data_IF_656003673208
#
_entry.id   IF_656003673208
#
_cell.length_a   1.000
_cell.length_b   1.000
_cell.length_c   1.000
_cell.angle_alpha   90.00
_cell.angle_beta   90.00
_cell.angle_gamma   90.00
#
_symmetry.space_group_name_H-M   'P 1'
#
loop_
_entity.id
_entity.type
_entity.pdbx_description
1 polymer ?
#
# COMPACT_ATOMS: atom_id res chain seq x y z
N UNK A 1 19.87 16.97 13.81
CA UNK A 1 20.79 17.23 14.88
C UNK A 1 22.94 17.16 13.73
N UNK A 2 23.38 18.46 14.29
CA UNK A 2 24.88 17.65 13.49
C UNK A 2 25.75 17.80 14.58
N UNK A 3 26.27 16.19 14.71
CA UNK A 3 27.43 15.86 16.03
C UNK A 3 28.75 15.72 15.23
N UNK A 4 29.51 16.71 16.15
CA UNK A 4 30.88 16.32 15.96
C UNK A 4 32.06 16.21 17.33
N UNK A 5 32.65 14.83 17.29
CA UNK A 5 33.29 14.73 18.65
C UNK A 5 32.62 14.60 20.08
N UNK A 6 31.08 14.45 19.93
CA UNK A 6 30.08 14.28 21.30
C UNK A 6 29.89 16.23 21.24
N UNK A 7 29.50 16.80 20.31
CA UNK A 7 29.19 18.16 20.69
C UNK A 7 28.76 18.29 19.87
N UNK A 8 27.43 18.88 19.86
CA UNK A 8 26.20 19.51 18.86
C UNK A 8 26.74 20.65 18.57
N UNK A 9 26.59 20.56 17.33
CA UNK A 9 27.34 21.63 16.52
C UNK A 9 26.10 22.63 15.42
N UNK A 10 25.58 22.14 15.28
CA UNK A 10 23.65 22.88 14.65
C UNK A 10 22.88 21.82 14.59
N UNK A 11 22.02 22.72 15.29
CA UNK A 11 20.01 21.98 15.23
C UNK A 11 19.33 22.58 14.58
N UNK A 12 18.56 21.90 13.76
CA UNK A 12 17.38 22.67 12.71
C UNK A 12 16.37 21.68 13.64
N UNK A 13 15.15 22.35 13.84
CA UNK A 13 13.55 21.91 14.71
C UNK A 13 13.24 23.34 15.87
N UNK A 14 12.54 22.62 16.08
CA UNK A 14 11.81 23.40 17.47
C UNK A 14 12.16 22.31 18.81
N UNK A 15 12.43 22.96 19.81
CA UNK A 15 12.76 22.79 20.81
C UNK A 15 11.45 22.88 22.14
N UNK A 16 11.14 21.45 22.70
CA UNK A 16 10.35 21.84 23.85
C UNK A 16 10.98 21.17 24.87
N UNK A 17 11.01 22.34 25.94
CA UNK A 17 11.36 21.81 27.31
C UNK A 17 10.38 20.84 27.83
N UNK A 18 10.71 20.24 28.45
CA UNK A 18 9.62 18.59 29.01
C UNK A 18 10.20 19.03 30.75
N UNK A 19 9.20 19.78 31.72
CA UNK A 19 9.68 19.52 32.98
C UNK A 19 9.19 18.67 33.55
N UNK A 20 8.83 17.24 34.16
CA UNK A 20 8.51 16.05 34.47
C UNK A 20 9.07 14.83 34.49
N UNK A 21 9.25 14.46 35.57
CA UNK A 21 9.31 13.02 36.63
C UNK A 21 8.32 12.05 36.44
N UNK A 22 7.05 12.32 35.58
CA UNK A 22 6.77 10.69 35.56
C UNK A 22 7.29 9.70 34.98
N UNK A 23 6.53 8.12 35.82
CA UNK A 23 7.01 6.98 35.32
C UNK A 23 5.80 6.44 34.95
N UNK A 24 6.03 5.47 33.80
CA UNK A 24 4.57 4.50 33.59
C UNK A 24 3.86 4.29 34.44
N UNK A 25 2.49 4.12 34.53
CA UNK A 25 1.93 3.54 35.74
C UNK A 25 1.79 2.02 34.86
N UNK A 26 1.56 1.82 33.52
CA UNK A 26 1.39 0.95 32.87
C UNK A 26 2.31 0.11 32.47
N UNK A 27 2.49 -1.09 32.00
CA UNK A 27 3.28 -1.94 31.79
C UNK A 27 3.05 -2.17 30.27
N UNK A 28 4.69 -2.24 29.18
CA UNK A 28 4.12 -2.29 27.77
C UNK A 28 3.32 -3.13 27.51
N UNK A 29 3.26 -4.68 27.96
CA UNK A 29 2.57 -5.32 27.46
C UNK A 29 0.78 -4.83 27.76
N UNK A 30 -0.01 -3.75 28.58
CA UNK A 30 -0.93 -3.14 28.98
C UNK A 30 -1.29 -2.03 27.48
N UNK A 31 0.10 -1.69 27.39
CA UNK A 31 -0.13 -0.65 26.46
C UNK A 31 0.14 -1.15 24.97
N UNK A 32 0.70 -2.53 24.63
CA UNK A 32 0.34 -2.87 23.38
C UNK A 32 -1.58 -3.43 23.05
N UNK A 33 -1.74 -3.73 24.41
CA UNK A 33 -3.52 -4.54 24.66
C UNK A 33 -4.27 -3.23 24.20
N UNK A 34 -3.97 -2.17 24.26
CA UNK A 34 -4.59 -0.82 23.87
C UNK A 34 -4.47 -0.80 22.60
N UNK A 35 -3.32 -0.56 22.12
CA UNK A 35 -2.86 -0.48 20.78
C UNK A 35 -3.76 -1.33 19.51
N UNK A 36 -3.33 -2.82 19.98
CA UNK A 36 -4.00 -3.54 19.24
C UNK A 36 -5.90 -3.27 19.43
N UNK A 37 -6.62 -3.14 20.66
CA UNK A 37 -7.58 -2.84 20.57
C UNK A 37 -8.15 -1.40 19.78
N UNK A 38 -7.51 -0.70 19.51
CA UNK A 38 -7.47 0.68 18.84
C UNK A 38 -7.03 0.48 17.38
N UNK A 39 -6.27 -0.53 16.96
CA UNK A 39 -6.49 -0.89 15.26
C UNK A 39 -6.70 -2.11 15.48
N UNK A 40 -7.55 -3.01 15.34
CA UNK A 40 -8.12 -4.29 15.36
C UNK A 40 -7.64 -4.67 13.98
N UNK A 41 -7.25 -5.70 14.42
CA UNK A 41 -7.03 -6.85 13.17
C UNK A 41 -7.59 -8.19 13.20
N UNK A 42 -7.73 -8.75 11.91
CA UNK A 42 -7.89 -10.30 12.01
C UNK A 42 -6.75 -11.05 11.17
N UNK A 43 -5.88 -10.14 10.80
CA UNK A 43 -4.44 -10.64 10.89
C UNK A 43 -3.47 -9.83 10.68
N UNK A 44 -2.36 -9.58 11.93
CA UNK A 44 -1.17 -8.79 11.67
C UNK A 44 -0.02 -9.12 11.23
N UNK A 45 0.61 -8.17 10.95
CA UNK A 45 2.14 -8.52 9.98
C UNK A 45 3.00 -9.43 10.65
N UNK A 46 2.79 -9.58 12.09
CA UNK A 46 3.89 -10.60 12.76
C UNK A 46 3.04 -11.79 12.88
N UNK A 47 2.03 -12.34 12.66
CA UNK A 47 1.29 -13.31 11.97
C UNK A 47 1.55 -13.96 10.93
N UNK A 48 2.35 -13.18 9.96
CA UNK A 48 2.39 -13.70 8.92
C UNK A 48 3.99 -14.54 8.67
N UNK A 49 4.15 -15.22 8.23
CA UNK A 49 4.99 -16.35 7.74
C UNK A 49 5.87 -16.25 6.58
N UNK A 50 5.58 -15.19 5.80
CA UNK A 50 6.39 -14.83 4.46
C UNK A 50 7.42 -13.86 4.75
N UNK A 51 8.53 -14.65 5.24
CA UNK A 51 10.02 -14.33 5.06
C UNK A 51 10.73 -14.44 4.26
N UNK A 52 11.01 -13.42 3.62
CA UNK A 52 11.93 -13.16 2.15
C UNK A 52 12.18 -11.93 1.59
N UNK A 53 13.34 -11.16 2.12
CA UNK A 53 14.06 -10.15 1.73
C UNK A 53 13.00 -8.78 2.05
N UNK A 54 14.36 -8.37 2.72
CA UNK A 54 13.76 -6.70 3.42
C UNK A 54 12.52 -6.74 4.38
N UNK A 55 12.20 -7.91 4.25
CA UNK A 55 10.67 -8.73 5.13
C UNK A 55 11.04 -8.39 7.01
N UNK A 56 12.34 -8.16 7.82
CA UNK A 56 12.22 -8.38 9.27
C UNK A 56 11.07 -7.31 9.65
N UNK A 57 10.76 -5.74 8.92
CA UNK A 57 10.54 -5.11 9.39
C UNK A 57 8.93 -5.26 9.77
N UNK A 58 8.41 -5.82 8.77
CA UNK A 58 6.94 -6.44 8.39
C UNK A 58 6.69 -7.27 9.50
N UNK A 59 7.44 -8.33 10.08
CA UNK A 59 7.19 -9.10 10.77
C UNK A 59 7.40 -9.29 12.01
N UNK A 60 7.40 -7.87 12.52
CA UNK A 60 7.90 -8.07 14.44
C UNK A 60 6.48 -7.27 15.12
N UNK A 61 6.24 -8.20 16.09
CA UNK A 61 5.33 -7.96 17.10
C UNK A 61 5.51 -6.39 17.95
N UNK A 62 4.93 -5.63 18.19
CA UNK A 62 4.66 -4.07 18.94
C UNK A 62 6.15 -4.32 19.70
N UNK A 63 6.78 -3.50 19.68
CA UNK A 63 8.21 -3.52 21.05
C UNK A 63 7.90 -1.78 21.19
N UNK A 64 7.17 -1.50 22.33
CA UNK A 64 6.57 0.04 23.23
C UNK A 64 8.36 0.42 23.79
N UNK A 65 8.95 1.97 22.93
CA UNK A 65 9.45 2.48 23.70
C UNK A 65 9.19 3.73 24.41
N UNK A 66 9.36 4.32 25.58
CA UNK A 66 9.00 4.92 26.27
C UNK A 66 9.59 6.72 25.86
N UNK A 67 8.55 7.36 25.30
CA UNK A 67 8.39 8.89 24.89
C UNK A 67 7.94 9.42 25.44
N UNK A 68 7.93 10.95 25.31
CA UNK A 68 7.15 12.09 25.58
C UNK A 68 6.60 12.48 23.89
N UNK A 69 5.36 12.47 24.10
CA UNK A 69 4.26 12.40 23.02
C UNK A 69 3.25 13.81 22.81
N UNK A 70 3.39 14.70 21.83
CA UNK A 70 2.37 15.68 21.61
C UNK A 70 0.89 14.76 21.71
N UNK A 71 -0.14 15.48 22.42
CA UNK A 71 -1.64 14.83 22.45
C UNK A 71 -1.74 15.63 21.01
N UNK A 72 -2.31 14.41 19.98
CA UNK A 72 -2.83 14.38 18.98
C UNK A 72 -1.78 14.97 17.58
N UNK A 73 -0.60 14.92 18.00
CA UNK A 73 0.45 15.64 17.35
C UNK A 73 0.92 16.93 17.15
N UNK A 74 -0.07 17.43 18.11
CA UNK A 74 -0.06 19.45 18.16
C UNK A 74 0.96 19.33 19.10
N UNK A 75 2.32 20.12 18.56
CA UNK A 75 3.39 20.36 19.04
C UNK A 75 3.19 21.75 20.12
N UNK A 76 2.72 21.69 21.28
CA UNK A 76 2.71 23.05 21.80
C UNK A 76 3.23 22.68 23.15
N UNK A 77 3.65 23.47 23.86
CA UNK A 77 4.27 23.60 25.66
C UNK A 77 3.07 23.50 26.08
N UNK A 78 3.69 22.67 27.17
CA UNK A 78 2.47 21.71 28.00
C UNK A 78 1.60 20.22 27.59
N UNK A 79 1.16 20.07 26.28
CA UNK A 79 0.77 19.23 25.48
C UNK A 79 1.26 17.82 25.24
N UNK A 80 2.63 17.46 25.80
CA UNK A 80 3.03 16.43 26.20
C UNK A 80 2.65 15.64 27.02
N UNK A 81 2.58 14.13 26.93
CA UNK A 81 2.47 13.01 27.62
C UNK A 81 3.24 12.13 27.53
N UNK A 82 3.51 11.30 28.65
CA UNK A 82 4.50 10.37 28.31
C UNK A 82 3.29 9.10 28.27
N UNK A 83 4.25 8.39 27.27
CA UNK A 83 3.77 7.72 26.30
C UNK A 83 4.33 6.25 25.65
N UNK A 84 4.00 5.01 25.47
CA UNK A 84 4.63 4.13 24.76
C UNK A 84 4.34 4.41 23.08
N UNK A 85 5.37 4.98 22.39
CA UNK A 85 5.35 4.64 20.87
C UNK A 85 5.40 3.36 20.60
N UNK A 86 4.92 2.50 19.65
CA UNK A 86 5.00 1.22 18.91
C UNK A 86 4.63 0.84 17.61
N UNK A 87 4.78 0.59 16.49
CA UNK A 87 4.28 0.17 15.48
C UNK A 87 3.41 -0.84 15.49
N UNK A 88 2.42 -0.69 14.74
CA UNK A 88 1.25 -1.26 14.73
C UNK A 88 1.21 -1.74 13.44
N UNK A 89 0.96 -3.26 12.57
CA UNK A 89 0.66 -3.14 11.09
C UNK A 89 -0.90 -4.45 11.06
N UNK A 90 -1.78 -3.97 10.81
CA UNK A 90 -3.03 -4.71 9.98
C UNK A 90 -2.51 -5.23 9.19
N UNK A 91 -2.99 -6.43 8.19
CA UNK A 91 -2.95 -6.57 7.25
C UNK A 91 -4.43 -6.98 6.53
N UNK A 92 -5.10 -7.33 7.06
CA UNK A 92 -6.69 -7.38 7.03
C UNK A 92 -7.56 -7.01 8.17
N UNK A 93 -8.98 -6.78 7.60
CA UNK A 93 -9.16 -6.74 6.23
C UNK A 93 -8.84 -6.01 5.85
N UNK A 94 -8.12 -4.62 5.99
CA UNK A 94 -7.29 -3.55 5.53
C UNK A 94 -5.77 -3.30 5.73
N UNK A 95 -5.09 -3.05 4.78
CA UNK A 95 -3.52 -2.99 5.29
C UNK A 95 -3.31 -1.71 6.08
N UNK A 96 -3.29 -1.92 6.92
CA UNK A 96 -2.86 0.13 7.71
C UNK A 96 -1.41 -0.43 8.76
N UNK A 97 -0.67 0.20 8.85
CA UNK A 97 0.25 0.76 9.61
C UNK A 97 0.51 1.94 10.49
N UNK A 98 0.26 2.20 11.44
CA UNK A 98 0.71 3.15 12.46
C UNK A 98 1.70 3.05 13.37
N UNK A 99 2.59 4.31 13.79
CA UNK A 99 2.92 4.17 15.10
C UNK A 99 1.67 5.15 16.02
N UNK A 100 1.48 3.94 16.56
CA UNK A 100 0.65 4.11 18.15
C UNK A 100 1.01 4.64 19.08
N UNK A 101 0.48 5.78 19.99
CA UNK A 101 1.17 6.68 20.76
C UNK A 101 -0.05 6.28 21.90
N UNK A 102 0.39 5.41 23.23
CA UNK A 102 -0.41 5.31 24.43
C UNK A 102 0.43 6.20 25.54
N UNK A 103 -0.74 6.39 26.35
CA UNK A 103 -0.77 7.17 27.44
C UNK A 103 0.02 6.12 28.56
N UNK A 104 1.30 6.23 29.04
CA UNK A 104 1.94 5.62 29.82
C UNK A 104 1.24 5.65 31.31
N UNK A 105 -0.17 6.50 31.68
CA UNK A 105 -0.29 6.46 32.99
C UNK A 105 -1.87 5.78 32.56
N UNK A 106 -2.88 5.78 31.98
CA UNK A 106 -3.69 5.51 31.92
C UNK A 106 -4.27 4.69 30.65
N UNK A 107 -3.51 4.53 29.90
CA UNK A 107 -4.14 3.88 28.86
C UNK A 107 -3.93 4.64 27.47
N UNK A 108 -4.52 5.52 27.72
CA UNK A 108 -5.47 6.50 26.47
C UNK A 108 -4.96 6.57 25.51
N UNK A 109 -5.51 6.50 24.59
CA UNK A 109 -4.59 6.79 22.50
C UNK A 109 -4.09 8.03 22.90
N UNK A 110 -2.71 8.60 22.95
CA UNK A 110 -2.25 10.00 23.07
C UNK A 110 -2.49 10.51 21.17
N UNK A 111 -2.10 9.54 20.52
CA UNK A 111 -1.78 10.30 18.96
C UNK A 111 -1.96 8.88 18.06
N UNK A 112 -1.90 8.79 16.85
CA UNK A 112 -1.50 7.81 16.15
C UNK A 112 -1.00 8.40 14.51
N UNK A 113 0.06 7.70 13.98
CA UNK A 113 0.65 8.78 13.05
C UNK A 113 0.69 7.40 12.26
N UNK A 114 0.25 7.74 10.97
CA UNK A 114 -0.22 6.59 9.86
C UNK A 114 1.33 6.27 9.26
N UNK A 115 1.83 5.30 8.82
CA UNK A 115 3.15 4.74 8.52
C UNK A 115 3.28 4.36 6.77
N UNK A 116 1.56 3.91 6.59
CA UNK A 116 1.29 3.84 5.28
C UNK A 116 0.68 5.30 4.93
N UNK A 117 1.89 6.64 4.46
CA UNK A 117 1.09 7.59 4.11
C UNK A 117 0.85 6.86 2.41
N UNK A 118 -0.48 6.82 2.37
CA UNK A 118 -0.78 6.58 0.74
C UNK A 118 -1.29 8.17 0.84
N UNK A 119 -0.13 8.90 -0.08
CA UNK A 119 -0.72 9.74 -0.81
C UNK A 119 -0.70 9.81 -2.70
N UNK A 120 -1.97 9.18 -2.84
CA UNK A 120 -2.28 9.27 -4.52
C UNK A 120 -1.39 10.19 -5.20
N UNK A 121 -0.30 9.88 -5.83
CA UNK A 121 0.14 11.03 -6.94
C UNK A 121 0.18 10.70 -8.75
N UNK A 122 0.32 11.50 -9.08
CA UNK A 122 0.21 11.50 -10.35
C UNK A 122 1.76 10.65 -10.81
N UNK A 123 2.06 10.01 -11.85
CA UNK A 123 3.24 9.17 -11.96
C UNK A 123 2.79 8.90 -13.88
N UNK A 124 4.64 9.21 -13.84
CA UNK A 124 4.40 8.43 -15.74
C UNK A 124 5.30 7.13 -15.65
N UNK A 125 4.64 6.84 -16.42
CA UNK A 125 4.85 5.51 -16.93
C UNK A 125 4.87 4.81 -18.43
N UNK A 126 6.17 4.12 -18.53
CA UNK A 126 6.55 3.18 -20.21
C UNK A 126 5.64 2.17 -20.03
N UNK A 127 4.53 2.31 -20.98
CA UNK A 127 3.58 1.13 -21.06
C UNK A 127 4.03 0.34 -22.48
N UNK A 128 3.62 -0.84 -22.66
CA UNK A 128 4.78 -1.41 -23.44
C UNK A 128 3.15 -1.31 -24.35
N UNK A 129 2.56 -1.70 -24.47
CA UNK A 129 1.54 -1.23 -25.74
C UNK A 129 1.09 0.19 -26.08
N UNK A 130 0.65 0.67 -25.00
CA UNK A 130 0.29 2.23 -25.02
C UNK A 130 0.96 3.45 -25.02
N UNK A 131 2.57 2.73 -25.28
CA UNK A 131 3.68 4.20 -24.96
C UNK A 131 3.81 4.44 -23.32
N UNK A 132 4.26 5.69 -23.57
CA UNK A 132 4.25 6.65 -22.12
C UNK A 132 3.06 7.17 -22.03
N UNK A 133 2.22 6.90 -20.74
CA UNK A 133 0.91 6.91 -20.06
C UNK A 133 1.50 8.39 -18.45
N UNK A 134 0.33 8.84 -17.94
CA UNK A 134 0.07 8.86 -17.13
C UNK A 134 -0.68 8.27 -16.13
N UNK A 135 -0.49 7.98 -15.18
CA UNK A 135 -1.34 7.18 -14.24
C UNK A 135 -1.28 7.48 -12.77
N UNK A 136 -2.39 7.11 -12.05
CA UNK A 136 -2.45 8.06 -10.48
C UNK A 136 -1.85 6.52 -10.09
N UNK A 137 -0.84 6.59 -8.84
CA UNK A 137 -0.27 5.52 -8.19
C UNK A 137 0.06 5.96 -6.25
N UNK A 138 -0.10 5.03 -5.54
CA UNK A 138 0.28 5.10 -4.27
C UNK A 138 1.76 5.32 -4.15
N UNK A 139 2.29 6.58 -3.45
CA UNK A 139 3.00 7.11 -2.62
C UNK A 139 3.43 6.58 -1.21
N UNK A 140 3.77 5.32 -1.21
CA UNK A 140 3.89 4.94 0.35
C UNK A 140 5.00 5.29 1.40
N UNK A 141 6.09 6.36 0.74
CA UNK A 141 7.31 6.89 1.19
C UNK A 141 7.70 7.74 0.21
N UNK A 142 8.80 8.27 0.65
CA UNK A 142 9.23 9.61 -0.04
C UNK A 142 10.38 8.60 -1.10
N UNK A 143 10.26 7.88 -1.49
CA UNK A 143 11.01 7.21 -2.44
C UNK A 143 10.36 5.75 -2.57
N UNK A 144 8.97 5.12 -2.58
CA UNK A 144 8.49 4.14 -2.76
C UNK A 144 7.27 3.88 -3.22
N UNK A 145 6.79 3.60 -4.37
CA UNK A 145 5.81 3.72 -5.08
C UNK A 145 5.28 2.46 -4.99
N UNK A 146 3.94 2.55 -5.54
CA UNK A 146 3.39 1.18 -5.95
C UNK A 146 2.00 1.52 -6.79
N UNK A 147 1.54 0.26 -7.69
CA UNK A 147 0.50 0.42 -8.56
C UNK A 147 -0.98 0.36 -7.74
N UNK A 148 -1.28 1.32 -6.94
CA UNK A 148 -2.58 1.15 -6.22
C UNK A 148 -2.98 2.55 -6.24
N UNK A 149 -4.53 2.90 -5.84
CA UNK A 149 -4.78 4.09 -5.52
C UNK A 149 -6.00 3.89 -5.44
N UNK A 150 -6.82 5.78 -5.03
CA UNK A 150 -8.02 5.65 -4.21
C UNK A 150 -8.56 6.69 -4.75
N UNK A 151 -8.45 7.69 -5.76
CA UNK A 151 -9.11 8.47 -6.72
C UNK A 151 -10.28 7.91 -7.15
N UNK A 152 -10.59 6.72 -8.02
CA UNK A 152 -11.80 6.03 -8.26
C UNK A 152 -11.94 4.26 -7.51
N UNK A 153 -13.37 5.28 -7.50
CA UNK A 153 -14.33 4.48 -6.61
C UNK A 153 -13.69 4.11 -5.27
N UNK A 154 -13.48 2.91 -4.90
CA UNK A 154 -12.79 2.39 -3.36
C UNK A 154 -11.45 2.24 -3.68
N UNK A 155 -11.16 2.20 -5.30
CA UNK A 155 -9.72 1.90 -5.48
C UNK A 155 -9.63 1.55 -6.59
N UNK A 156 -7.90 1.45 -7.15
CA UNK A 156 -7.91 0.24 -8.12
C UNK A 156 -5.95 -0.25 -7.46
N UNK A 157 -6.22 -1.26 -7.72
CA UNK A 157 -5.24 -2.14 -7.30
C UNK A 157 -4.00 -3.30 -8.26
N UNK A 158 -3.07 -3.35 -8.83
CA UNK A 158 -2.59 -4.23 -9.48
C UNK A 158 -1.36 -4.95 -8.53
N UNK A 159 -1.01 -6.11 -8.78
CA UNK A 159 -0.47 -6.78 -8.18
C UNK A 159 0.26 -7.72 -9.21
N UNK A 160 1.44 -8.14 -8.42
CA UNK A 160 2.52 -9.24 -9.28
C UNK A 160 2.26 -10.42 -8.60
N UNK A 161 1.79 -11.46 -9.61
CA UNK A 161 1.41 -12.90 -9.22
C UNK A 161 3.01 -13.86 -9.19
N UNK A 162 4.50 -13.19 -9.75
CA UNK A 162 5.48 -13.76 -9.77
C UNK A 162 5.63 -14.93 -10.89
N UNK A 163 4.67 -15.62 -11.41
CA UNK A 163 4.54 -16.72 -12.55
C UNK A 163 4.32 -17.86 -11.65
N UNK A 164 3.02 -17.31 -9.94
CA UNK A 164 3.06 -18.05 -9.10
C UNK A 164 0.96 -18.40 -9.21
N UNK A 165 0.37 -18.80 -9.12
CA UNK A 165 -1.32 -19.25 -8.81
C UNK A 165 -1.97 -18.83 -7.75
N UNK A 166 -1.36 -18.90 -6.56
CA UNK A 166 -1.60 -18.97 -5.08
C UNK A 166 -1.85 -16.87 -5.24
N UNK A 167 -2.73 -16.37 -4.99
CA UNK A 167 -2.87 -14.96 -4.68
C UNK A 167 -2.28 -14.35 -3.67
N UNK A 168 -2.22 -15.42 -2.61
CA UNK A 168 -1.46 -14.82 -1.26
C UNK A 168 0.01 -14.63 -1.24
N UNK A 169 0.92 -15.22 -2.07
CA UNK A 169 1.77 -14.67 -2.56
C UNK A 169 1.83 -13.13 -3.51
N UNK A 170 1.13 -12.88 -4.03
CA UNK A 170 1.14 -11.71 -4.49
C UNK A 170 1.73 -10.60 -3.91
N UNK A 171 2.44 -9.65 -4.68
CA UNK A 171 3.13 -8.92 -4.21
C UNK A 171 2.86 -6.98 -5.03
N UNK A 172 2.93 -6.42 -4.58
CA UNK A 172 3.36 -5.19 -5.14
C UNK A 172 4.12 -4.52 -6.00
N UNK A 173 3.91 -4.16 -7.35
CA UNK A 173 4.74 -3.29 -7.98
C UNK A 173 4.91 -2.06 -7.81
N UNK A 174 6.36 -2.18 -7.36
CA UNK A 174 7.18 -0.93 -6.64
C UNK A 174 8.20 -0.54 -6.95
N UNK A 175 8.47 0.79 -7.48
CA UNK A 175 9.35 1.35 -7.74
C UNK A 175 9.80 2.71 -7.14
N UNK A 176 11.18 3.06 -7.06
CA UNK A 176 11.70 4.20 -6.41
C UNK A 176 11.42 5.60 -6.39
N UNK A 177 10.78 5.87 -7.08
CA UNK A 177 10.40 6.98 -8.13
C UNK A 177 8.86 7.00 -8.76
N UNK A 178 8.38 8.25 -8.63
CA UNK A 178 6.83 8.14 -9.63
C UNK A 178 6.87 8.58 -11.14
N UNK A 179 8.68 8.65 -11.73
CA UNK A 179 9.00 8.01 -13.09
C UNK A 179 9.50 7.01 -13.33
N UNK A 180 8.43 5.87 -13.96
CA UNK A 180 8.77 4.53 -13.96
C UNK A 180 9.09 4.21 -15.69
N UNK A 181 10.14 5.28 -16.38
CA UNK A 181 10.08 5.40 -17.62
C UNK A 181 11.71 4.42 -17.37
N UNK A 182 12.48 5.22 -16.89
CA UNK A 182 13.61 4.68 -16.59
C UNK A 182 13.96 3.60 -15.29
N UNK A 183 14.53 2.44 -15.58
CA UNK A 183 14.74 1.31 -14.49
C UNK A 183 13.92 0.19 -14.55
N UNK A 184 12.63 0.43 -15.10
CA UNK A 184 11.41 -0.71 -14.90
C UNK A 184 11.71 -1.68 -15.95
N UNK A 185 12.02 -2.72 -15.42
CA UNK A 185 12.13 -4.37 -16.25
C UNK A 185 10.85 -4.35 -17.46
N UNK A 186 10.79 -5.01 -18.61
CA UNK A 186 9.90 -5.60 -19.34
C UNK A 186 8.58 -5.86 -18.89
N UNK A 187 8.89 -6.86 -17.71
CA UNK A 187 7.98 -7.73 -16.90
C UNK A 187 7.18 -6.33 -16.02
N UNK A 188 7.47 -5.37 -15.12
CA UNK A 188 6.89 -3.89 -14.41
C UNK A 188 6.10 -3.29 -15.63
N UNK A 189 6.70 -3.23 -16.85
CA UNK A 189 5.93 -2.63 -17.72
C UNK A 189 4.24 -3.15 -17.99
N UNK A 190 4.37 -4.26 -17.87
CA UNK A 190 2.73 -5.43 -18.16
C UNK A 190 2.29 -4.96 -17.27
N UNK A 191 2.43 -4.64 -15.48
CA UNK A 191 1.73 -3.98 -14.30
C UNK A 191 1.52 -2.59 -14.70
N UNK A 192 2.21 -2.03 -15.57
CA UNK A 192 1.27 -0.39 -15.64
C UNK A 192 0.56 -0.22 -16.70
N UNK A 193 0.78 -1.43 -17.83
CA UNK A 193 -0.13 -1.34 -19.16
C UNK A 193 -1.54 -1.42 -18.24
N UNK A 194 -2.02 -3.05 -17.64
CA UNK A 194 -2.74 -3.34 -17.29
C UNK A 194 -3.16 -2.49 -15.78
N UNK A 195 -2.61 -1.35 -15.11
CA UNK A 195 -2.80 -0.65 -14.13
C UNK A 195 -3.23 0.71 -14.98
N UNK A 196 -3.08 1.17 -16.01
CA UNK A 196 -3.33 2.35 -17.26
C UNK A 196 -4.34 1.85 -17.56
N UNK A 197 -4.74 0.85 -17.93
CA UNK A 197 -6.23 0.07 -18.96
C UNK A 197 -7.53 0.45 -17.71
N UNK A 198 -6.86 -0.51 -16.31
CA UNK A 198 -7.80 -0.52 -15.12
C UNK A 198 -8.41 1.00 -15.04
N UNK A 199 -7.55 2.10 -15.08
CA UNK A 199 -8.08 3.22 -14.56
C UNK A 199 -8.47 3.94 -15.80
N UNK A 200 -8.13 3.40 -16.84
CA UNK A 200 -8.91 3.99 -18.59
C UNK A 200 -10.04 3.29 -18.27
N UNK A 201 -10.84 2.21 -18.11
CA UNK A 201 -11.85 1.66 -17.92
C UNK A 201 -12.85 1.67 -17.04
N UNK A 202 -12.31 2.55 -15.80
CA UNK A 202 -13.06 2.79 -14.89
C UNK A 202 -13.93 4.31 -15.13
N UNK A 203 -12.45 5.12 -15.62
CA UNK A 203 -12.82 6.52 -16.06
C UNK A 203 -13.94 6.49 -17.92
N UNK A 204 -13.98 5.39 -18.55
CA UNK A 204 -14.72 4.93 -19.40
C UNK A 204 -16.44 5.16 -18.85
N UNK A 205 -16.46 3.85 -17.74
CA UNK A 205 -17.50 4.01 -16.88
C UNK A 205 -18.46 5.04 -16.09
N UNK A 206 -17.53 5.70 -15.68
CA UNK A 206 -18.00 7.01 -14.68
C UNK A 206 -18.34 8.20 -15.46
N UNK A 207 -17.50 8.35 -16.53
CA UNK A 207 -17.57 9.62 -17.92
C UNK A 207 -18.82 9.79 -18.56
N UNK A 208 -19.04 8.34 -19.36
CA UNK A 208 -19.89 8.23 -20.04
C UNK A 208 -20.80 7.70 -19.94
N UNK A 209 -21.09 6.87 -18.72
CA UNK A 209 -22.05 6.22 -18.50
C UNK A 209 -23.10 6.86 -16.90
N UNK A 210 -22.20 7.55 -16.22
CA UNK A 210 -22.40 8.16 -14.97
C UNK A 210 -22.25 6.82 -14.14
N UNK A 211 -21.13 5.67 -14.19
CA UNK A 211 -21.36 4.34 -13.54
C UNK A 211 -20.52 4.52 -13.08
N UNK A 212 -20.60 4.44 -11.44
CA UNK A 212 -19.44 4.27 -10.09
C UNK A 212 -18.87 3.12 -10.46
N UNK A 213 -17.84 2.45 -11.18
CA UNK A 213 -17.26 0.86 -11.08
C UNK A 213 -18.26 0.03 -11.94
N UNK A 214 -18.45 -1.22 -11.96
CA UNK A 214 -18.80 -2.20 -12.66
C UNK A 214 -20.04 -2.45 -11.68
N UNK A 215 -20.20 -2.17 -10.62
CA UNK A 215 -21.14 -2.67 -9.77
C UNK A 215 -21.94 -1.47 -9.19
N UNK A 216 -21.93 -0.15 -9.78
CA UNK A 216 -22.50 1.49 -9.59
C UNK A 216 -22.09 1.46 -7.99
N UNK A 217 -21.32 0.97 -6.98
CA UNK A 217 -21.09 1.21 -5.58
C UNK A 217 -19.45 1.44 -5.26
N UNK A 218 -18.71 1.78 -6.90
CA UNK A 218 -17.40 1.88 -6.94
C UNK A 218 -15.94 0.40 -6.28
N UNK A 219 -16.54 -0.54 -6.37
CA UNK A 219 -16.30 -1.87 -6.19
C UNK A 219 -14.44 -1.55 -6.44
N UNK A 220 -13.43 -2.06 -5.82
CA UNK A 220 -12.25 -2.00 -6.20
C UNK A 220 -11.59 -2.89 -7.14
N UNK A 221 -11.28 -2.21 -8.32
CA UNK A 221 -10.73 -3.38 -9.57
C UNK A 221 -9.39 -3.48 -9.31
N UNK A 222 -9.58 -5.18 -9.16
CA UNK A 222 -8.09 -5.60 -8.44
C UNK A 222 -7.64 -6.49 -9.84
N UNK A 223 -6.66 -6.58 -9.95
CA UNK A 223 -5.89 -6.82 -11.06
C UNK A 223 -4.35 -7.92 -10.51
N UNK A 224 -4.23 -9.11 -11.16
CA UNK A 224 -3.58 -9.70 -10.88
C UNK A 224 -2.17 -10.23 -12.14
N UNK A 225 -1.16 -9.80 -12.59
CA UNK A 225 -0.11 -9.89 -13.69
C UNK A 225 0.43 -10.89 -13.27
N UNK A 226 1.61 -11.37 -14.25
CA UNK A 226 2.30 -12.64 -14.63
C UNK A 226 1.80 -13.91 -13.88
N UNK A 227 0.37 -14.07 -13.90
CA UNK A 227 -0.48 -15.40 -13.31
C UNK A 227 0.01 -16.73 -14.29
N UNK A 228 0.91 -17.43 -13.61
CA UNK A 228 1.55 -18.63 -14.29
C UNK A 228 2.66 -18.52 -15.33
N UNK A 229 3.67 -19.57 -15.39
CA UNK A 229 4.23 -19.49 -16.35
C UNK A 229 3.81 -19.76 -18.10
N UNK A 230 4.04 -19.43 -18.85
CA UNK A 230 3.86 -19.44 -20.18
C UNK A 230 1.66 -19.71 -20.29
N UNK A 231 1.40 -18.10 -19.73
CA UNK A 231 -0.07 -18.96 -19.53
C UNK A 231 -0.62 -17.67 -20.69
N UNK A 232 -1.05 -18.20 -21.79
CA UNK A 232 -1.35 -17.29 -22.63
C UNK A 232 -3.21 -16.97 -22.72
N UNK A 233 -3.13 -16.65 -21.39
CA UNK A 233 -5.00 -16.12 -21.21
C UNK A 233 -5.26 -15.22 -20.03
N UNK A 234 -6.31 -14.57 -20.11
CA UNK A 234 -6.56 -13.54 -19.01
C UNK A 234 -8.19 -14.16 -18.90
N UNK A 235 -8.59 -14.12 -17.61
CA UNK A 235 -9.87 -14.29 -16.95
C UNK A 235 -10.33 -12.48 -15.82
N UNK A 236 -11.15 -12.66 -15.80
CA UNK A 236 -11.92 -12.37 -15.12
C UNK A 236 -13.03 -14.04 -13.83
N UNK A 237 -12.96 -13.37 -12.56
CA UNK A 237 -13.47 -14.69 -11.92
C UNK A 237 -14.65 -14.58 -11.32
N UNK A 238 -15.31 -13.21 -10.86
CA UNK A 238 -16.47 -13.42 -10.30
C UNK A 238 -15.66 -12.28 -9.04
N UNK A 239 -14.21 -11.86 -8.59
CA UNK A 239 -13.92 -10.75 -7.54
C UNK A 239 -12.56 -10.27 -8.50
N UNK A 240 -11.74 -10.90 -9.33
CA UNK A 240 -10.50 -10.15 -9.53
C UNK A 240 -10.40 -10.65 -11.39
N UNK A 241 -9.50 -9.89 -11.93
CA UNK A 241 -8.68 -9.80 -13.37
C UNK A 241 -7.51 -10.79 -13.15
N UNK A 242 -7.58 -11.35 -14.23
CA UNK A 242 -5.73 -12.09 -14.20
C UNK A 242 -5.46 -11.83 -15.38
N UNK A 243 -4.13 -11.86 -15.38
CA UNK A 243 -3.76 -11.52 -17.02
C UNK A 243 -2.54 -12.57 -16.90
N UNK A 244 -1.99 -13.23 -18.10
CA UNK A 244 -0.53 -13.83 -18.57
C UNK A 244 0.16 -13.02 -19.40
N UNK A 245 1.74 -13.94 -19.17
CA UNK A 245 2.03 -13.13 -19.94
C UNK A 245 2.67 -13.88 -21.81
N UNK A 246 1.29 -14.68 -21.68
CA UNK A 246 1.52 -15.12 -23.12
C UNK A 246 2.12 -16.79 -22.95
N UNK A 247 2.37 -17.26 -24.28
CA UNK A 247 2.91 -18.67 -23.95
C UNK A 247 3.73 -18.82 -25.58
N UNK A 248 4.96 -18.34 -25.72
CA UNK A 248 6.00 -18.31 -26.22
C UNK A 248 6.29 -19.21 -27.33
N UNK A 249 6.00 -20.50 -26.51
CA UNK A 249 6.09 -21.68 -27.15
C UNK A 249 4.85 -22.05 -28.46
N UNK A 250 3.83 -21.68 -27.93
CA UNK A 250 2.17 -21.96 -28.42
C UNK A 250 2.24 -21.51 -29.97
N UNK A 251 2.86 -20.83 -30.75
CA UNK A 251 3.40 -20.32 -31.73
C UNK A 251 2.11 -19.57 -32.11
N UNK A 252 0.84 -18.84 -31.33
CA UNK A 252 -0.17 -18.33 -31.73
C UNK A 252 -0.51 -16.93 -30.46
N UNK A 253 0.17 -17.05 -29.83
CA UNK A 253 -0.23 -16.09 -28.24
C UNK A 253 1.40 -15.88 -27.74
N UNK A 254 2.22 -15.52 -28.33
CA UNK A 254 3.48 -15.14 -27.67
C UNK A 254 3.93 -13.90 -27.25
N UNK A 255 2.90 -13.16 -26.69
CA UNK A 255 3.11 -12.08 -25.96
C UNK A 255 1.79 -11.81 -24.81
N UNK A 256 1.86 -11.04 -23.93
CA UNK A 256 0.84 -10.71 -22.54
C UNK A 256 -0.47 -10.23 -23.23
N UNK A 257 -0.93 -10.65 -22.19
CA UNK A 257 -2.83 -10.45 -22.71
C UNK A 257 -3.17 -9.63 -22.10
N UNK A 258 -2.27 -8.18 -21.83
CA UNK A 258 -2.40 -7.00 -21.22
C UNK A 258 -2.86 -5.77 -22.12
N UNK A 259 -3.17 -5.79 -23.59
CA UNK A 259 -4.08 -4.74 -23.99
C UNK A 259 -5.05 -4.10 -23.32
N UNK A 260 -5.49 -2.82 -23.70
CA UNK A 260 -6.07 -2.34 -22.98
C UNK A 260 -7.83 -2.72 -23.10
N UNK A 261 -7.69 -3.17 -24.81
CA UNK A 261 -9.20 -3.99 -24.93
C UNK A 261 -9.71 -4.83 -24.05
N UNK A 262 -8.14 -6.20 -24.06
CA UNK A 262 -8.46 -7.24 -23.06
C UNK A 262 -8.55 -6.63 -21.60
N UNK A 263 -7.74 -6.36 -21.15
CA UNK A 263 -8.38 -5.93 -19.80
C UNK A 263 -9.91 -4.66 -19.62
N UNK A 264 -10.10 -4.28 -20.11
CA UNK A 264 -11.56 -3.90 -20.38
C UNK A 264 -12.68 -4.86 -20.76
N UNK A 265 -12.33 -6.28 -21.60
CA UNK A 265 -13.34 -7.03 -21.72
C UNK A 265 -13.30 -7.82 -20.49
N UNK A 266 -12.19 -8.34 -19.57
CA UNK A 266 -12.32 -8.83 -18.85
C UNK A 266 -12.67 -7.94 -17.17
N UNK A 267 -12.89 -7.15 -17.11
CA UNK A 267 -13.72 -5.86 -16.47
C UNK A 267 -15.36 -6.18 -16.75
N UNK A 268 -15.52 -6.25 -18.12
CA UNK A 268 -17.01 -6.07 -18.55
C UNK A 268 -17.41 -7.43 -18.62
N UNK A 269 -16.81 -8.54 -18.08
CA UNK A 269 -17.59 -9.59 -17.63
C UNK A 269 -18.20 -9.32 -16.29
N UNK A 270 -17.27 -9.20 -15.14
CA UNK A 270 -17.39 -8.33 -14.03
C UNK A 270 -18.93 -7.69 -14.23
N UNK A 271 -18.91 -6.43 -15.07
CA UNK A 271 -19.86 -5.09 -15.46
C UNK A 271 -21.09 -6.36 -15.45
N UNK A 272 -21.38 -7.45 -16.76
CA UNK A 272 -22.51 -8.15 -17.08
C UNK A 272 -22.73 -9.09 -15.45
N UNK A 273 -21.86 -9.40 -14.76
CA UNK A 273 -21.72 -10.63 -13.33
C UNK A 273 -23.26 -9.47 -12.42
N UNK A 274 -23.04 -7.65 -12.47
CA UNK A 274 -24.17 -7.21 -11.85
C UNK A 274 -25.08 -6.32 -12.61
N UNK A 275 -25.20 -6.93 -13.73
CA UNK A 275 -26.44 -6.58 -14.26
C UNK A 275 -27.37 -7.43 -15.27
#
# INVERSE_FOLDING_TARGET
LHEKGGVVHSMNGELFQIESTAQASISEQKAIDFALRHMPAEKYGWESTLGGGQTELMSQYPDPELIWAPENLDFKEGNFRLSYKMDVYALSPHVHRAWVFVDAQNGKIVAEENRICHTDVEGTVQTVLSGQRTIMMDQVSDNLFRLRETTRGNGIITLDMQNGEDIGNAIDFTHEDNDWNTGATLSDSYGTDVHFAAQSYYDLLFDLFDRNSINEEGLILRSYVHVKEDWANATWDGEVARFGDGNPTSGSLDLPVVCIDIVAHEFTHGLTDYT
#
